data_IF_220902550875
#
_entry.id   IF_220902550875
#
_cell.length_a   1.000
_cell.length_b   1.000
_cell.length_c   1.000
_cell.angle_alpha   90.00
_cell.angle_beta   90.00
_cell.angle_gamma   90.00
#
_symmetry.space_group_name_H-M   'P 1'
#
loop_
_entity.id
_entity.type
_entity.pdbx_description
1 polymer ?
#
# COMPACT_ATOMS: atom_id res chain seq x y z
N UNK A 1 -15.36 32.05 -5.99
CA UNK A 1 -14.94 31.12 -6.70
C UNK A 1 -15.97 29.60 -7.33
N UNK A 2 -16.28 29.37 -8.24
CA UNK A 2 -17.42 27.98 -8.22
C UNK A 2 -16.49 27.38 -9.11
N UNK A 3 -16.05 26.11 -8.17
CA UNK A 3 -15.09 25.30 -8.82
C UNK A 3 -16.47 24.63 -10.11
N UNK A 4 -16.09 24.42 -11.13
CA UNK A 4 -17.23 23.62 -12.04
C UNK A 4 -17.10 21.89 -11.99
N UNK A 5 -18.05 21.52 -11.49
CA UNK A 5 -18.60 19.61 -11.15
C UNK A 5 -18.00 19.47 -12.59
N UNK A 6 -17.17 18.24 -12.37
CA UNK A 6 -16.48 17.63 -13.39
C UNK A 6 -17.35 16.85 -13.99
N UNK A 7 -17.50 16.76 -15.80
CA UNK A 7 -17.85 16.39 -16.50
C UNK A 7 -17.85 14.81 -16.57
N UNK A 8 -18.57 14.16 -16.89
CA UNK A 8 -18.50 12.50 -16.40
C UNK A 8 -18.10 12.19 -17.48
N UNK A 9 -17.56 12.72 -18.67
CA UNK A 9 -16.61 12.36 -20.11
C UNK A 9 -15.28 12.48 -20.35
N UNK A 10 -14.65 13.21 -19.35
CA UNK A 10 -13.23 13.94 -19.25
C UNK A 10 -12.53 12.99 -18.09
N UNK A 11 -11.86 11.61 -17.78
CA UNK A 11 -11.26 10.76 -16.91
C UNK A 11 -10.33 11.57 -16.77
N UNK A 12 -9.08 12.64 -17.17
CA UNK A 12 -8.57 12.85 -17.47
C UNK A 12 -8.25 13.20 -15.54
N UNK A 13 -6.83 12.29 -15.19
CA UNK A 13 -6.36 13.28 -13.93
C UNK A 13 -5.91 13.97 -13.75
N UNK A 14 -6.00 14.82 -12.37
CA UNK A 14 -6.06 16.00 -12.05
C UNK A 14 -4.86 15.93 -12.16
N UNK A 15 -3.20 16.78 -12.56
CA UNK A 15 -2.28 16.27 -11.95
C UNK A 15 -1.77 17.01 -10.67
N UNK A 16 -2.18 18.35 -10.06
CA UNK A 16 -2.25 18.42 -8.92
C UNK A 16 -2.49 17.49 -7.81
N UNK A 17 -4.05 16.97 -7.92
CA UNK A 17 -4.56 16.40 -6.71
C UNK A 17 -3.99 14.65 -6.79
N UNK A 18 -3.11 14.16 -8.42
CA UNK A 18 -3.09 13.09 -8.07
C UNK A 18 -1.57 12.99 -7.57
N UNK A 19 -0.67 14.18 -7.48
CA UNK A 19 0.51 14.54 -7.13
C UNK A 19 0.42 14.16 -5.27
N UNK A 20 -0.97 15.28 -5.12
CA UNK A 20 -1.39 15.32 -3.46
C UNK A 20 -1.54 13.89 -2.99
N UNK A 21 -2.44 12.89 -3.62
CA UNK A 21 -2.86 11.68 -3.58
C UNK A 21 -1.29 11.00 -3.55
N UNK A 22 -0.78 10.60 -4.22
CA UNK A 22 0.46 9.93 -4.02
C UNK A 22 1.60 10.64 -2.68
N UNK A 23 1.72 11.21 -2.71
CA UNK A 23 2.34 11.79 -1.31
C UNK A 23 1.61 11.60 -0.28
N UNK A 24 0.49 11.44 0.01
CA UNK A 24 -0.34 10.85 1.19
C UNK A 24 -0.04 9.34 1.20
N UNK A 25 -0.24 8.83 0.09
CA UNK A 25 -0.32 7.11 0.04
C UNK A 25 1.51 6.83 0.43
N UNK A 26 2.14 7.65 0.57
CA UNK A 26 3.26 7.09 0.64
C UNK A 26 3.94 7.51 1.91
N UNK A 27 3.22 9.05 2.41
CA UNK A 27 3.60 8.89 4.59
C UNK A 27 2.24 7.66 4.81
N UNK A 28 1.64 7.36 4.84
CA UNK A 28 0.95 6.34 5.00
C UNK A 28 1.26 4.93 4.91
N UNK A 29 2.04 4.36 3.81
CA UNK A 29 2.70 3.52 4.03
C UNK A 29 3.91 3.67 4.84
N UNK A 30 4.46 4.64 4.95
CA UNK A 30 5.81 5.03 5.37
C UNK A 30 5.13 4.54 7.15
N UNK A 31 3.99 5.34 7.89
CA UNK A 31 3.32 4.84 9.37
C UNK A 31 3.45 3.54 9.19
N UNK A 32 2.40 2.86 8.03
CA UNK A 32 1.91 1.52 8.37
C UNK A 32 2.90 0.45 8.22
N UNK A 33 4.33 0.38 7.87
CA UNK A 33 5.67 -0.22 7.85
C UNK A 33 5.90 -0.61 9.46
N UNK A 34 5.72 0.50 9.95
CA UNK A 34 6.10 0.89 11.03
C UNK A 34 5.07 -0.03 12.02
N UNK A 35 3.37 0.34 11.80
CA UNK A 35 2.84 -0.62 12.51
C UNK A 35 2.98 -2.29 12.38
N UNK A 36 2.89 -2.33 11.21
CA UNK A 36 3.09 -3.85 11.07
C UNK A 36 4.34 -4.55 11.46
N UNK A 37 5.64 -3.20 11.77
CA UNK A 37 6.80 -4.41 12.57
C UNK A 37 6.26 -4.40 14.21
N UNK A 38 5.88 -2.85 14.45
CA UNK A 38 5.35 -2.95 16.38
C UNK A 38 4.02 -4.37 16.40
N UNK A 39 3.43 -4.46 15.37
CA UNK A 39 2.22 -5.34 15.95
C UNK A 39 2.38 -6.64 14.96
N UNK A 40 3.30 -7.21 14.01
CA UNK A 40 3.28 -8.38 13.64
C UNK A 40 4.00 -9.45 14.48
N UNK A 41 4.37 -9.09 16.21
CA UNK A 41 4.90 -10.06 16.80
C UNK A 41 5.71 -10.88 16.82
N UNK A 42 6.17 -11.07 15.28
CA UNK A 42 7.16 -11.64 14.92
C UNK A 42 8.71 -11.40 14.79
N UNK A 43 9.89 -11.26 15.57
CA UNK A 43 11.37 -10.83 15.34
C UNK A 43 11.40 -10.47 14.05
N UNK A 44 11.24 -9.19 13.57
CA UNK A 44 11.02 -8.86 12.26
C UNK A 44 11.94 -8.87 11.32
N UNK A 45 12.49 -10.15 10.64
CA UNK A 45 13.57 -10.54 9.81
C UNK A 45 13.58 -8.90 8.93
N UNK A 46 14.51 -8.47 8.54
CA UNK A 46 14.22 -7.49 7.25
C UNK A 46 14.05 -7.65 6.15
N UNK A 47 14.04 -8.76 5.39
CA UNK A 47 13.87 -9.62 4.33
C UNK A 47 12.96 -9.73 4.04
N UNK A 48 11.68 -9.98 5.23
CA UNK A 48 10.13 -9.86 4.92
C UNK A 48 9.70 -8.97 5.08
N UNK A 49 10.29 -7.47 6.21
CA UNK A 49 9.28 -6.37 5.52
C UNK A 49 9.71 -6.07 4.37
N UNK A 50 11.00 -6.01 3.80
CA UNK A 50 11.44 -5.89 2.61
C UNK A 50 10.31 -6.19 1.06
N UNK A 51 9.81 -7.18 1.45
CA UNK A 51 9.30 -8.23 0.59
C UNK A 51 7.58 -8.06 0.46
N UNK A 52 7.14 -7.09 1.44
CA UNK A 52 5.76 -6.70 1.41
C UNK A 52 5.52 -5.88 -0.07
N UNK A 53 4.58 -6.00 -0.23
CA UNK A 53 4.06 -5.62 -1.76
C UNK A 53 2.86 -4.73 -1.84
N UNK A 54 2.35 -3.51 -2.35
CA UNK A 54 1.57 -2.10 -1.86
C UNK A 54 0.61 -2.97 -3.01
N UNK A 55 1.11 -2.89 -4.24
CA UNK A 55 0.38 -3.32 -5.71
C UNK A 55 0.80 -4.95 -5.91
N UNK A 56 -0.33 -5.31 -7.01
CA UNK A 56 -0.07 -6.70 -7.50
C UNK A 56 0.68 -6.46 -8.86
N UNK A 57 2.15 -7.66 -9.22
CA UNK A 57 3.00 -7.98 -9.96
C UNK A 57 2.48 -9.23 -10.97
N UNK A 58 3.18 -8.83 -12.39
CA UNK A 58 2.52 -10.31 -12.67
C UNK A 58 3.12 -11.66 -12.28
N UNK A 59 3.70 -11.61 -11.75
CA UNK A 59 4.26 -13.27 -10.79
C UNK A 59 3.59 -12.90 -9.68
N UNK A 60 3.35 -11.93 -8.85
CA UNK A 60 3.14 -11.93 -7.63
C UNK A 60 1.82 -10.92 -6.64
N UNK A 61 0.66 -11.54 -6.18
CA UNK A 61 0.15 -10.77 -5.40
C UNK A 61 0.57 -9.82 -4.44
N UNK A 62 -0.41 -8.94 -4.37
CA UNK A 62 -0.02 -7.66 -3.00
C UNK A 62 -0.27 -8.49 -1.89
N UNK A 63 0.72 -7.79 -0.80
CA UNK A 63 0.32 -7.95 0.44
C UNK A 63 -0.66 -7.61 1.38
N UNK A 64 -0.94 -6.31 1.15
CA UNK A 64 -1.34 -5.18 2.04
C UNK A 64 -3.44 -5.44 1.67
N UNK A 65 -4.24 -5.98 2.15
CA UNK A 65 -5.67 -5.75 2.08
C UNK A 65 -6.27 -4.76 2.99
N UNK A 66 -7.57 -4.66 2.72
CA UNK A 66 -8.24 -3.86 3.29
C UNK A 66 -9.62 -4.85 3.44
N UNK A 67 -9.97 -5.56 4.64
CA UNK A 67 -11.33 -6.53 4.98
C UNK A 67 -11.66 -5.87 6.25
N UNK A 68 -13.21 -5.61 5.91
CA UNK A 68 -14.30 -5.44 6.99
C UNK A 68 -13.91 -4.08 7.85
N UNK A 69 -13.27 -2.71 7.14
CA UNK A 69 -12.44 -2.00 7.16
C UNK A 69 -11.35 -1.73 8.15
N UNK A 70 -10.12 -3.21 8.25
CA UNK A 70 -9.06 -3.53 9.16
C UNK A 70 -7.77 -3.41 8.12
N UNK A 71 -6.88 -3.23 8.30
CA UNK A 71 -5.70 -3.41 7.25
C UNK A 71 -5.20 -4.96 8.01
N UNK A 72 -5.20 -5.95 6.81
CA UNK A 72 -4.68 -7.20 6.83
C UNK A 72 -3.62 -7.09 5.77
N UNK A 73 -2.56 -8.07 6.49
CA UNK A 73 -1.46 -7.71 5.77
C UNK A 73 -0.69 -9.65 5.64
N UNK A 74 -0.65 -9.81 4.59
CA UNK A 74 -0.11 -11.32 4.21
C UNK A 74 1.71 -11.17 4.31
N UNK A 75 2.43 -11.64 5.54
CA UNK A 75 3.93 -12.29 5.09
C UNK A 75 3.88 -13.57 4.06
N UNK A 76 4.97 -13.41 2.89
CA UNK A 76 5.46 -14.47 2.37
C UNK A 76 6.40 -15.31 2.78
N UNK A 77 6.46 -15.63 3.35
CA UNK A 77 7.73 -16.66 3.67
C UNK A 77 8.14 -17.96 2.99
N UNK A 78 9.14 -17.88 2.17
CA UNK A 78 9.42 -18.84 1.41
C UNK A 78 10.52 -19.56 2.10
N UNK A 79 10.26 -20.50 2.84
CA UNK A 79 11.37 -21.84 3.45
C UNK A 79 11.70 -22.45 2.55
N UNK A 80 12.66 -21.87 1.16
CA UNK A 80 13.45 -22.51 0.46
C UNK A 80 14.78 -23.09 0.84
N UNK A 81 15.11 -24.22 1.49
CA UNK A 81 15.95 -24.61 1.38
C UNK A 81 17.32 -23.93 1.78
N UNK A 82 17.94 -24.27 2.94
CA UNK A 82 19.32 -24.12 3.43
C UNK A 82 19.39 -25.61 3.92
#
# INVERSE_FOLDING_TARGET
MFTKKPDSTNRAWVKGQLLAYLSIERDFLRILIVYIYITGGQPARGPELGSIKVCNNVYSARNIYMINRQVCFLTIYNKAYI
#
